data_IF_616943085384
#
_entry.id   IF_616943085384
#
_cell.length_a   1.000
_cell.length_b   1.000
_cell.length_c   1.000
_cell.angle_alpha   90.00
_cell.angle_beta   90.00
_cell.angle_gamma   90.00
#
_symmetry.space_group_name_H-M   'P 1'
#
loop_
_entity.id
_entity.type
_entity.pdbx_description
1 polymer ?
#
# COMPACT_ATOMS: atom_id res chain seq x y z
N UNK A 1 23.68 3.65 -6.29
CA UNK A 1 22.66 3.49 -7.06
C UNK A 1 21.45 3.64 -6.51
N UNK A 2 20.63 4.74 -7.27
CA UNK A 2 19.57 5.15 -6.19
C UNK A 2 18.30 3.57 -5.39
N UNK A 3 17.73 4.05 -4.91
CA UNK A 3 16.77 2.49 -4.21
C UNK A 3 15.23 2.74 -4.58
N UNK A 4 15.26 3.81 -5.35
CA UNK A 4 14.06 4.83 -6.09
C UNK A 4 13.89 4.43 -7.25
N UNK A 5 12.30 3.83 -7.77
CA UNK A 5 12.62 3.77 -9.50
C UNK A 5 11.36 4.19 -9.96
N UNK A 6 11.19 5.31 -10.93
CA UNK A 6 10.33 5.10 -11.96
C UNK A 6 10.33 4.88 -12.79
N UNK A 7 8.92 3.95 -13.10
CA UNK A 7 8.82 3.31 -14.60
C UNK A 7 7.43 3.83 -15.14
N UNK A 8 7.72 4.67 -16.53
CA UNK A 8 6.85 4.95 -17.39
C UNK A 8 6.54 3.87 -18.70
N UNK A 9 5.38 4.54 -19.16
CA UNK A 9 4.93 3.43 -20.38
C UNK A 9 5.79 3.49 -21.51
N UNK A 10 6.65 4.65 -21.85
CA UNK A 10 7.15 4.84 -22.44
C UNK A 10 8.01 6.34 -23.13
N UNK A 11 9.50 6.06 -23.71
CA UNK A 11 10.64 7.34 -23.58
C UNK A 11 9.68 8.37 -24.67
N UNK A 12 8.54 8.58 -24.51
CA UNK A 12 7.31 9.61 -25.73
C UNK A 12 7.86 10.39 -24.42
N UNK A 13 7.21 10.59 -23.62
CA UNK A 13 7.55 11.06 -22.21
C UNK A 13 8.32 12.05 -22.00
N UNK A 14 8.98 12.80 -22.97
CA UNK A 14 10.41 13.35 -22.74
C UNK A 14 10.53 14.54 -21.94
N UNK A 15 9.89 14.85 -20.86
CA UNK A 15 9.90 15.58 -19.73
C UNK A 15 9.55 14.53 -18.67
N UNK A 16 9.86 13.83 -18.30
CA UNK A 16 9.62 12.50 -17.38
C UNK A 16 10.00 13.13 -15.82
N UNK A 17 11.09 13.61 -15.82
CA UNK A 17 11.94 14.07 -15.24
C UNK A 17 11.47 15.17 -13.92
N UNK A 18 10.56 16.19 -15.32
CA UNK A 18 10.07 17.58 -15.17
C UNK A 18 8.61 17.03 -14.29
N UNK A 19 8.08 16.12 -14.93
CA UNK A 19 6.55 15.46 -14.32
C UNK A 19 7.00 15.48 -12.96
N UNK A 20 8.17 14.23 -12.75
CA UNK A 20 8.44 13.93 -11.55
C UNK A 20 8.44 14.85 -10.60
N UNK A 21 9.15 15.77 -10.87
CA UNK A 21 10.52 16.96 -10.31
C UNK A 21 8.96 17.97 -9.62
N UNK A 22 7.39 18.02 -9.93
CA UNK A 22 6.67 19.06 -9.73
C UNK A 22 6.24 17.83 -8.39
N UNK A 23 6.22 16.87 -7.99
CA UNK A 23 5.96 16.14 -7.49
C UNK A 23 6.99 15.45 -6.03
N UNK A 24 8.08 15.38 -6.56
CA UNK A 24 8.70 14.29 -5.59
C UNK A 24 10.12 15.22 -6.30
N UNK A 25 11.27 15.55 -4.98
CA UNK A 25 12.60 16.13 -4.89
C UNK A 25 13.26 15.78 -4.01
N UNK A 26 12.53 14.74 -3.14
CA UNK A 26 13.26 14.72 -1.62
C UNK A 26 14.84 13.29 -1.67
N UNK A 27 14.39 12.71 -2.50
CA UNK A 27 15.82 11.63 -2.70
C UNK A 27 16.32 11.28 -3.91
N UNK A 28 17.35 10.50 -4.60
CA UNK A 28 17.62 10.23 -5.62
C UNK A 28 17.07 8.98 -6.44
N UNK A 29 16.56 9.29 -7.56
CA UNK A 29 15.43 8.05 -8.00
C UNK A 29 16.14 8.28 -9.47
N UNK A 30 15.67 6.88 -10.27
CA UNK A 30 16.19 6.27 -11.63
C UNK A 30 14.81 6.76 -12.18
N UNK A 31 14.85 6.84 -13.32
CA UNK A 31 13.38 6.65 -14.88
C UNK A 31 13.94 5.23 -15.47
N UNK A 32 12.63 4.34 -15.90
CA UNK A 32 13.11 3.38 -16.40
C UNK A 32 11.55 3.81 -17.06
N UNK A 33 11.86 3.05 -19.18
CA UNK A 33 10.80 3.19 -19.57
C UNK A 33 10.46 1.63 -20.11
N UNK A 34 9.22 1.11 -19.94
CA UNK A 34 8.77 0.08 -20.75
C UNK A 34 9.22 -0.09 -21.91
N UNK A 35 8.97 0.60 -22.89
CA UNK A 35 8.85 0.55 -24.36
C UNK A 35 10.24 2.10 -24.61
N UNK A 36 11.02 1.55 -25.36
CA UNK A 36 12.11 2.82 -26.11
C UNK A 36 11.17 3.93 -27.33
N UNK A 37 10.22 3.45 -27.64
CA UNK A 37 9.45 4.24 -28.42
C UNK A 37 7.84 4.69 -27.92
N UNK A 38 7.11 5.37 -28.80
CA UNK A 38 5.72 5.66 -28.26
C UNK A 38 4.83 4.47 -29.14
N UNK A 39 4.15 4.14 -28.56
CA UNK A 39 2.91 3.03 -28.69
C UNK A 39 1.56 3.78 -28.39
N UNK A 40 0.64 3.58 -29.11
CA UNK A 40 -0.92 3.63 -28.71
C UNK A 40 -1.42 2.90 -28.13
N UNK A 41 -0.44 1.26 -27.87
CA UNK A 41 -1.29 0.50 -27.10
C UNK A 41 0.16 -0.39 -27.14
N UNK A 42 0.48 -0.79 -25.78
CA UNK A 42 1.65 -1.62 -25.39
C UNK A 42 1.25 -2.55 -25.15
N UNK A 43 1.89 -3.78 -26.09
CA UNK A 43 1.73 -5.08 -26.14
C UNK A 43 2.91 -5.75 -25.14
N UNK A 44 3.04 -7.07 -24.58
CA UNK A 44 4.32 -7.44 -24.08
C UNK A 44 5.18 -7.64 -25.08
N UNK A 45 5.62 -7.92 -26.58
CA UNK A 45 6.44 -7.85 -27.40
C UNK A 45 7.15 -6.59 -27.67
N UNK A 46 6.27 -5.52 -27.39
CA UNK A 46 6.72 -3.78 -26.88
C UNK A 46 7.66 -3.59 -26.12
N UNK A 47 8.19 -4.96 -25.04
CA UNK A 47 8.19 -4.10 -23.62
C UNK A 47 10.02 -4.18 -23.92
N UNK A 48 10.56 -3.45 -23.75
CA UNK A 48 12.59 -3.37 -24.45
C UNK A 48 12.98 -3.44 -22.77
N UNK A 49 12.03 -3.03 -21.97
CA UNK A 49 13.05 -3.23 -20.24
C UNK A 49 13.35 -4.82 -20.26
N UNK A 50 14.19 -4.84 -19.69
CA UNK A 50 14.67 -6.07 -18.86
C UNK A 50 14.27 -5.75 -17.36
N UNK A 51 12.87 -6.74 -17.03
CA UNK A 51 12.10 -6.35 -15.80
C UNK A 51 13.11 -6.92 -14.25
N UNK A 52 13.90 -7.52 -14.69
CA UNK A 52 14.87 -8.35 -14.02
C UNK A 52 15.83 -6.56 -13.25
N UNK A 53 15.81 -5.59 -14.25
CA UNK A 53 16.73 -4.51 -13.53
C UNK A 53 16.15 -4.22 -12.66
N UNK A 54 14.99 -4.20 -12.43
CA UNK A 54 13.92 -3.25 -11.39
C UNK A 54 14.11 -4.09 -10.15
N UNK A 55 15.11 -5.32 -10.22
CA UNK A 55 15.32 -6.10 -9.11
C UNK A 55 15.81 -5.62 -8.00
N UNK A 56 16.63 -4.05 -8.34
CA UNK A 56 17.94 -3.64 -7.69
C UNK A 56 17.59 -2.33 -6.65
N UNK A 57 16.25 -1.75 -6.67
CA UNK A 57 15.43 -0.76 -6.10
C UNK A 57 14.69 -1.32 -5.26
N UNK A 58 15.16 -0.62 -4.35
CA UNK A 58 13.99 -0.64 -3.14
C UNK A 58 12.46 -0.68 -3.23
N UNK A 59 12.43 0.64 -3.72
CA UNK A 59 11.07 0.93 -4.01
C UNK A 59 10.81 1.03 -5.73
N UNK A 60 9.90 0.61 -6.21
CA UNK A 60 9.66 0.81 -7.51
C UNK A 60 7.84 1.66 -7.77
N UNK A 61 7.87 2.34 -8.49
CA UNK A 61 6.80 3.73 -8.84
C UNK A 61 6.58 3.46 -9.80
N UNK A 62 5.83 2.36 -10.33
CA UNK A 62 4.81 2.32 -11.60
C UNK A 62 4.02 3.75 -12.00
N UNK A 63 3.97 4.20 -12.75
CA UNK A 63 3.61 5.70 -13.25
C UNK A 63 2.65 5.33 -14.61
N UNK A 64 1.01 5.42 -14.17
CA UNK A 64 -0.12 4.94 -15.08
C UNK A 64 -0.28 3.71 -15.08
N UNK A 65 -1.13 3.56 -15.90
CA UNK A 65 -1.60 2.01 -15.73
C UNK A 65 -1.05 0.75 -16.87
N UNK A 66 -0.57 1.13 -17.81
CA UNK A 66 0.23 0.22 -18.34
C UNK A 66 1.69 -0.03 -17.61
N UNK A 67 2.24 0.89 -17.09
CA UNK A 67 3.33 0.25 -16.09
C UNK A 67 2.75 -0.25 -14.94
N UNK A 68 1.86 -0.60 -14.54
CA UNK A 68 1.42 -1.08 -13.06
C UNK A 68 0.94 -2.47 -14.17
N UNK A 69 0.75 -2.64 -14.99
CA UNK A 69 0.02 -3.37 -15.43
C UNK A 69 1.48 -4.68 -16.03
N UNK A 70 2.35 -4.14 -16.63
CA UNK A 70 3.59 -5.01 -16.96
C UNK A 70 4.41 -5.30 -15.81
N UNK A 71 4.63 -4.16 -14.60
CA UNK A 71 5.80 -4.21 -13.45
C UNK A 71 4.93 -4.85 -12.53
N UNK A 72 4.19 -4.81 -12.21
CA UNK A 72 3.55 -5.58 -10.77
C UNK A 72 2.32 -6.32 -11.46
N UNK A 73 1.99 -6.40 -13.04
CA UNK A 73 0.62 -7.86 -12.95
C UNK A 73 -0.55 -7.47 -12.55
N UNK A 74 -0.92 -5.81 -12.23
CA UNK A 74 -1.98 -5.39 -11.48
C UNK A 74 -2.66 -4.90 -12.52
N UNK A 75 -4.16 -4.56 -12.77
CA UNK A 75 -4.96 -3.48 -13.36
C UNK A 75 -5.67 -2.78 -12.13
N UNK A 76 -6.15 -1.40 -12.91
CA UNK A 76 -6.74 -0.27 -12.27
C UNK A 76 -5.54 0.64 -11.51
N UNK A 77 -5.37 1.39 -12.15
CA UNK A 77 -4.45 2.11 -11.36
C UNK A 77 -4.73 3.37 -10.20
N UNK A 78 -6.11 3.51 -10.61
CA UNK A 78 -6.56 4.53 -9.62
C UNK A 78 -7.25 3.82 -8.00
N UNK A 79 -7.65 2.51 -8.48
CA UNK A 79 -7.45 1.62 -7.39
C UNK A 79 -6.23 1.72 -6.17
N UNK A 80 -5.35 1.43 -6.93
CA UNK A 80 -3.65 1.55 -6.25
C UNK A 80 -3.40 2.36 -5.83
N UNK A 81 -3.87 3.73 -6.57
CA UNK A 81 -2.94 4.33 -6.06
C UNK A 81 -2.81 4.88 -4.80
N UNK A 82 -1.52 5.13 -4.59
CA UNK A 82 -0.80 5.65 -3.38
C UNK A 82 -0.85 4.07 -2.39
N UNK A 83 -1.32 2.68 -2.56
CA UNK A 83 -1.23 1.92 -2.11
C UNK A 83 0.18 1.12 -2.38
N UNK A 84 0.58 0.88 -1.28
CA UNK A 84 1.97 -0.12 -1.53
C UNK A 84 1.92 -1.99 -1.19
N UNK A 85 2.11 -2.64 -2.84
CA UNK A 85 1.73 -3.56 -3.06
C UNK A 85 2.99 -4.60 -3.20
N UNK A 86 2.77 -5.67 -2.98
CA UNK A 86 3.91 -6.88 -3.57
C UNK A 86 5.11 -6.25 -2.87
N UNK A 87 5.28 -5.66 -1.56
CA UNK A 87 6.37 -5.11 -0.67
C UNK A 87 7.21 -4.54 -1.47
N UNK A 88 6.74 -3.92 -2.60
CA UNK A 88 7.78 -3.27 -3.25
C UNK A 88 7.48 -1.67 -4.56
N UNK A 89 6.45 -1.88 -4.72
CA UNK A 89 5.55 -1.42 -5.69
C UNK A 89 4.72 -0.61 -5.01
N UNK A 90 4.60 0.88 -5.21
CA UNK A 90 3.77 2.02 -4.88
C UNK A 90 2.98 2.64 -6.17
N UNK A 91 2.24 1.76 -6.79
CA UNK A 91 1.59 2.44 -7.97
C UNK A 91 1.32 3.89 -7.99
N UNK A 92 1.20 4.95 -8.91
CA UNK A 92 0.73 6.28 -8.86
C UNK A 92 -0.08 6.41 -10.00
N UNK A 93 -0.89 7.18 -10.26
CA UNK A 93 -1.39 7.84 -11.34
C UNK A 93 -0.81 8.22 -12.10
N UNK A 94 -0.61 8.37 -13.47
CA UNK A 94 -0.06 9.20 -14.05
C UNK A 94 -0.60 10.83 -14.12
N UNK A 95 0.68 11.83 -13.59
CA UNK A 95 0.28 12.91 -13.01
C UNK A 95 -0.30 14.13 -14.70
N UNK A 96 -0.11 13.48 -16.11
CA UNK A 96 -0.88 14.14 -16.76
C UNK A 96 -2.49 13.66 -16.95
N UNK A 97 -2.82 12.98 -16.01
CA UNK A 97 -4.69 12.82 -15.67
C UNK A 97 -5.03 14.04 -15.39
N UNK A 98 -4.41 15.05 -14.37
CA UNK A 98 -4.88 15.88 -13.76
C UNK A 98 -5.57 17.05 -14.85
N UNK A 99 -4.76 16.77 -15.98
CA UNK A 99 -4.85 18.40 -17.39
C UNK A 99 -6.51 18.09 -17.54
N UNK A 100 -7.10 16.69 -17.60
CA UNK A 100 -8.59 16.29 -17.78
C UNK A 100 -9.25 16.21 -16.68
N UNK A 101 -8.67 16.03 -15.47
CA UNK A 101 -9.39 15.84 -14.17
C UNK A 101 -8.43 16.36 -12.57
N UNK A 102 -8.70 17.74 -13.06
CA UNK A 102 -7.79 18.41 -12.12
C UNK A 102 -8.33 18.25 -10.67
N UNK A 103 -9.16 17.73 -10.21
CA UNK A 103 -9.96 16.83 -8.95
C UNK A 103 -8.70 15.69 -8.09
N UNK A 104 -8.13 14.92 -9.74
CA UNK A 104 -7.47 13.85 -8.85
C UNK A 104 -5.80 14.89 -8.20
N UNK A 105 -5.46 15.80 -8.61
CA UNK A 105 -4.23 16.29 -8.01
C UNK A 105 -3.74 15.98 -6.74
N UNK A 106 -5.15 15.92 -5.61
CA UNK A 106 -4.87 15.48 -4.24
C UNK A 106 -4.50 14.02 -4.13
N UNK A 107 -4.94 13.31 -4.88
CA UNK A 107 -4.91 12.03 -4.60
C UNK A 107 -3.20 11.85 -5.18
N UNK A 108 -3.21 11.97 -6.59
CA UNK A 108 -1.49 12.03 -6.70
C UNK A 108 -0.66 12.77 -5.47
N UNK A 109 -0.95 13.79 -5.44
CA UNK A 109 -0.04 13.97 -4.51
C UNK A 109 -0.06 13.86 -2.97
N UNK A 110 -1.13 13.06 -2.68
CA UNK A 110 -1.09 12.07 -1.41
C UNK A 110 0.19 10.85 -1.90
N UNK A 111 -0.29 10.35 -3.07
CA UNK A 111 0.83 9.26 -3.72
C UNK A 111 2.17 9.55 -3.61
N UNK A 112 2.74 10.56 -4.07
CA UNK A 112 3.78 10.51 -3.72
C UNK A 112 4.27 11.25 -2.43
N UNK A 113 3.74 11.82 -1.35
CA UNK A 113 3.83 12.05 -0.15
C UNK A 113 4.13 10.94 0.40
N UNK A 114 3.79 9.56 -0.06
CA UNK A 114 4.29 8.42 1.07
C UNK A 114 5.31 7.68 0.42
N UNK A 115 6.56 8.25 -0.57
CA UNK A 115 7.55 8.01 -1.09
C UNK A 115 8.89 7.86 0.24
N UNK A 116 8.63 9.02 0.64
CA UNK A 116 9.69 8.63 1.60
C UNK A 116 9.52 7.96 3.26
N UNK A 117 8.52 8.11 3.56
CA UNK A 117 7.91 7.60 4.77
C UNK A 117 8.59 5.92 3.91
N UNK A 118 8.08 5.85 3.06
CA UNK A 118 8.03 4.10 2.18
C UNK A 118 9.65 3.92 2.35
N UNK A 119 10.77 4.66 1.99
CA UNK A 119 11.67 4.77 1.99
C UNK A 119 12.79 4.29 3.25
N UNK A 120 12.08 5.47 3.82
CA UNK A 120 12.71 5.14 5.08
C UNK A 120 12.59 3.92 6.16
N UNK A 121 11.31 3.11 5.56
CA UNK A 121 11.27 2.03 6.65
C UNK A 121 11.73 1.01 6.20
N UNK A 122 12.92 0.48 7.64
CA UNK A 122 13.98 -0.68 7.42
C UNK A 122 13.32 -1.77 7.04
N UNK A 123 11.60 -2.20 7.21
CA UNK A 123 10.98 -3.03 7.44
C UNK A 123 10.44 -3.34 5.78
N UNK A 124 10.94 -2.49 4.74
CA UNK A 124 10.10 -2.81 3.61
C UNK A 124 10.90 -4.41 2.72
N UNK A 125 9.99 -4.78 1.95
CA UNK A 125 10.45 -6.01 1.20
C UNK A 125 9.98 -7.14 2.86
N UNK A 126 10.49 -6.99 3.70
CA UNK A 126 10.07 -8.40 4.93
C UNK A 126 9.15 -8.62 5.44
N UNK A 127 8.96 -10.16 5.54
CA UNK A 127 7.91 -10.59 5.86
C UNK A 127 7.48 -9.85 7.66
N UNK A 128 6.05 -9.10 7.77
CA UNK A 128 6.21 -8.54 8.64
C UNK A 128 5.23 -10.24 9.35
N UNK A 129 5.68 -10.48 10.20
CA UNK A 129 4.87 -11.70 11.42
C UNK A 129 3.91 -11.19 11.73
N UNK A 130 2.73 -11.31 11.12
CA UNK A 130 1.17 -11.36 11.91
C UNK A 130 1.16 -11.91 12.96
N UNK A 131 1.15 -11.79 14.24
CA UNK A 131 0.31 -12.34 15.38
C UNK A 131 -1.62 -12.01 15.19
N UNK A 132 -2.37 -12.34 14.58
CA UNK A 132 -3.75 -12.52 14.82
C UNK A 132 -4.56 -13.58 15.40
N UNK A 133 -5.19 -13.37 16.65
CA UNK A 133 -5.46 -14.84 16.96
C UNK A 133 -7.27 -14.18 17.18
N UNK A 134 -7.85 -15.71 17.00
CA UNK A 134 -9.58 -15.46 17.68
C UNK A 134 -9.64 -16.40 18.77
N UNK A 135 -10.20 -15.49 19.81
CA UNK A 135 -10.17 -16.44 21.15
C UNK A 135 -11.89 -16.51 21.42
N UNK A 136 -11.66 -17.52 21.49
CA UNK A 136 -12.81 -18.32 21.76
C UNK A 136 -13.54 -19.12 22.86
N UNK A 137 -12.65 -18.68 23.95
CA UNK A 137 -12.58 -19.31 25.17
C UNK A 137 -11.99 -19.02 26.70
N UNK A 138 -12.72 -18.72 27.62
CA UNK A 138 -11.88 -17.92 28.61
C UNK A 138 -10.40 -18.23 28.90
N UNK A 139 -9.75 -19.81 29.13
CA UNK A 139 -8.87 -19.73 29.13
C UNK A 139 -7.59 -18.96 27.54
N UNK A 140 -7.99 -18.77 26.88
CA UNK A 140 -7.60 -18.04 26.04
C UNK A 140 -7.58 -16.86 26.20
N UNK A 141 -8.59 -15.61 26.57
CA UNK A 141 -8.61 -14.96 27.00
C UNK A 141 -7.87 -14.42 28.06
N UNK A 142 -8.09 -15.16 29.27
CA UNK A 142 -6.74 -15.10 30.74
C UNK A 142 -5.53 -15.24 30.25
N UNK A 143 -5.14 -15.45 28.98
CA UNK A 143 -3.60 -15.90 28.78
C UNK A 143 -3.03 -14.53 28.05
N UNK A 144 -3.97 -13.80 27.25
CA UNK A 144 -3.41 -12.71 26.65
C UNK A 144 -3.70 -11.27 27.83
N UNK A 145 -4.76 -11.21 28.16
CA UNK A 145 -5.08 -10.24 29.15
C UNK A 145 -3.67 -9.58 29.51
N UNK A 146 -2.83 -10.27 30.27
CA UNK A 146 -1.79 -9.77 31.15
C UNK A 146 -1.07 -8.65 30.00
N UNK A 147 -0.87 -8.66 28.74
CA UNK A 147 -0.43 -8.18 27.95
C UNK A 147 -0.90 -6.64 28.00
N UNK A 148 -2.46 -6.67 28.21
CA UNK A 148 -2.96 -5.37 28.25
C UNK A 148 -2.83 -4.55 28.92
N UNK A 149 -2.93 -5.44 29.99
CA UNK A 149 -2.90 -4.32 31.74
C UNK A 149 -1.44 -3.82 31.88
N UNK A 150 -0.44 -4.09 31.44
CA UNK A 150 1.09 -3.44 31.19
C UNK A 150 1.16 -2.74 30.25
N UNK A 151 0.36 -1.65 29.32
CA UNK A 151 0.51 -0.96 28.26
C UNK A 151 -0.47 0.55 28.74
N UNK A 152 0.04 1.59 27.61
CA UNK A 152 -0.48 2.80 28.10
C UNK A 152 -1.50 2.83 27.22
N UNK A 153 -1.43 2.27 25.92
CA UNK A 153 -2.82 2.34 24.99
C UNK A 153 -2.93 1.17 24.07
N UNK A 154 -4.52 0.74 24.19
CA UNK A 154 -4.85 -0.17 23.69
C UNK A 154 -5.94 0.52 22.41
N UNK A 155 -5.63 -0.05 21.28
CA UNK A 155 -6.56 0.39 20.40
C UNK A 155 -8.02 -0.79 20.28
N UNK A 156 -9.42 -0.26 20.31
CA UNK A 156 -10.86 -1.25 20.58
C UNK A 156 -11.31 -0.46 19.48
N UNK A 157 -11.72 -1.91 18.86
CA UNK A 157 -12.66 -1.58 17.78
C UNK A 157 -13.97 -2.96 18.18
N UNK A 158 -15.22 -2.52 17.84
CA UNK A 158 -16.58 -3.45 18.03
C UNK A 158 -17.40 -3.83 17.19
N UNK A 159 -17.17 -5.03 16.93
CA UNK A 159 -18.03 -5.78 15.89
C UNK A 159 -19.44 -6.09 16.00
N UNK A 160 -20.31 -5.71 15.08
CA UNK A 160 -21.69 -5.74 15.27
C UNK A 160 -22.63 -6.72 14.08
N UNK A 161 -23.14 -7.47 14.25
CA UNK A 161 -24.40 -8.03 13.42
C UNK A 161 -25.39 -6.70 12.62
N UNK A 162 -25.31 -5.41 12.88
CA UNK A 162 -25.98 -4.26 12.16
C UNK A 162 -25.54 -3.08 12.35
N UNK A 163 -24.72 -2.12 11.45
CA UNK A 163 -25.01 -0.97 11.27
C UNK A 163 -25.79 -0.10 12.34
N UNK A 164 -26.89 -0.11 12.30
CA UNK A 164 -27.70 0.49 13.02
C UNK A 164 -27.47 0.03 14.93
N UNK A 165 -27.49 0.90 15.32
CA UNK A 165 -27.10 1.10 17.07
C UNK A 165 -28.23 0.79 17.72
N UNK A 166 -29.50 0.55 17.32
CA UNK A 166 -30.96 0.00 17.74
C UNK A 166 -30.78 -1.13 17.09
N UNK A 167 -30.52 -1.83 16.60
CA UNK A 167 -30.85 -3.53 15.94
C UNK A 167 -29.74 -4.05 16.11
N UNK A 168 -28.08 -3.71 16.38
CA UNK A 168 -26.92 -4.12 16.44
C UNK A 168 -26.97 -4.97 17.41
N UNK A 169 -26.39 -6.30 17.61
CA UNK A 169 -25.86 -6.61 18.67
C UNK A 169 -24.34 -7.04 18.44
N UNK A 170 -23.46 -6.58 19.50
CA UNK A 170 -21.71 -6.67 19.63
C UNK A 170 -21.66 -8.38 19.64
N UNK A 171 -21.00 -8.71 19.07
CA UNK A 171 -20.90 -9.83 18.34
C UNK A 171 -19.51 -10.63 19.13
N UNK A 172 -18.40 -9.24 19.04
CA UNK A 172 -17.12 -9.16 19.55
C UNK A 172 -16.11 -7.96 19.23
N UNK A 173 -15.29 -7.83 20.23
CA UNK A 173 -13.98 -6.99 20.59
C UNK A 173 -12.76 -7.25 19.70
N UNK A 174 -12.18 -6.49 18.87
CA UNK A 174 -11.27 -6.44 18.05
C UNK A 174 -10.35 -5.53 19.14
N UNK A 175 -9.26 -6.62 19.64
CA UNK A 175 -8.12 -5.00 20.40
C UNK A 175 -6.84 -5.66 19.96
N UNK A 176 -5.85 -4.22 20.16
CA UNK A 176 -4.60 -4.28 19.50
C UNK A 176 -3.91 -3.58 20.60
N UNK A 177 -2.44 -3.83 20.83
CA UNK A 177 -1.44 -3.06 21.99
C UNK A 177 -0.18 -2.71 20.89
N UNK A 178 -0.15 -3.09 19.54
CA UNK A 178 0.87 -3.67 19.44
C UNK A 178 0.86 -3.24 17.62
N UNK A 179 2.02 -2.62 17.04
CA UNK A 179 1.65 -2.79 15.30
C UNK A 179 1.75 -4.76 15.20
N UNK A 180 1.03 -4.87 14.08
CA UNK A 180 1.01 -6.57 13.37
C UNK A 180 0.80 -7.59 14.30
N UNK A 181 -0.18 -6.91 15.74
CA UNK A 181 -0.67 -8.22 16.30
C UNK A 181 -1.85 -7.29 16.99
N UNK A 182 -3.01 -8.65 16.90
CA UNK A 182 -4.14 -8.42 16.90
C UNK A 182 -5.09 -9.66 18.08
N UNK A 183 -6.29 -9.20 18.77
CA UNK A 183 -6.87 -10.45 19.14
C UNK A 183 -8.36 -9.86 18.87
N UNK A 184 -9.01 -11.06 18.33
CA UNK A 184 -10.00 -10.52 18.35
C UNK A 184 -11.14 -11.27 19.25
N UNK A 185 -12.09 -11.30 20.25
CA UNK A 185 -12.68 -11.56 21.41
C UNK A 185 -13.61 -11.79 21.14
N UNK A 186 -14.91 -13.23 20.87
CA UNK A 186 -16.10 -13.59 20.55
C UNK A 186 -16.72 -12.92 22.03
N UNK A 187 -17.69 -12.42 22.14
CA UNK A 187 -18.65 -12.33 22.89
C UNK A 187 -19.35 -13.15 23.73
N UNK A 188 -19.28 -14.27 23.14
CA UNK A 188 -19.42 -15.43 24.12
C UNK A 188 -18.91 -16.04 25.05
N UNK A 189 -17.33 -15.54 25.30
CA UNK A 189 -16.40 -15.82 25.75
C UNK A 189 -16.90 -14.66 26.93
N UNK A 190 -16.91 -13.40 26.89
CA UNK A 190 -16.85 -12.41 27.97
C UNK A 190 -19.16 -12.95 28.75
N UNK A 191 -19.88 -13.38 27.85
CA UNK A 191 -21.10 -13.09 28.58
C UNK A 191 -21.31 -14.61 29.15
N UNK A 192 -20.47 -16.11 28.97
CA UNK A 192 -20.58 -16.93 29.76
C UNK A 192 -19.72 -16.47 31.36
N UNK A 193 -19.62 -15.71 31.75
CA UNK A 193 -19.36 -15.83 33.21
C UNK A 193 -20.41 -15.07 33.76
#
# INVERSE_FOLDING_TARGET
MAELCFVFASNSEKDADGVIGKYFADAEYDIKFLCSSKKEKILKKDIDLDLTELDSYKLICPIGAESLKYTAGLTGVQKYNGVFVEKRYLPIMHPNMTIFKPQLNDDIVSAFSKIKPILQDDNIGKEIQKDYQFIETQAQLDKILPQYEEVDTIVVDIETTSLSARKGVVIGIAMSSKEHQGHFVSLEVVTNN
#
